data_IF_529926547304
#
_entry.id   IF_529926547304
#
_cell.length_a   1.000
_cell.length_b   1.000
_cell.length_c   1.000
_cell.angle_alpha   90.00
_cell.angle_beta   90.00
_cell.angle_gamma   90.00
#
_symmetry.space_group_name_H-M   'P 1'
#
loop_
_entity.id
_entity.type
_entity.pdbx_description
1 polymer ?
#
# COMPACT_ATOMS: atom_id res chain seq x y z
N UNK A 1 -61.71 69.14 -30.51
CA UNK A 1 -61.48 67.39 -30.18
C UNK A 1 -60.41 67.12 -30.68
N UNK A 2 -59.73 66.33 -30.19
CA UNK A 2 -58.12 65.45 -31.02
C UNK A 2 -59.57 64.21 -31.51
N UNK A 3 -58.48 63.98 -32.53
CA UNK A 3 -59.19 62.89 -32.78
C UNK A 3 -58.60 61.30 -32.41
N UNK A 4 -59.15 60.41 -31.59
CA UNK A 4 -58.90 59.31 -31.42
C UNK A 4 -58.31 58.35 -32.23
N UNK A 5 -58.26 58.74 -33.29
CA UNK A 5 -57.99 57.73 -34.35
C UNK A 5 -56.59 58.04 -34.66
N UNK A 6 -56.00 59.27 -34.34
CA UNK A 6 -54.39 59.62 -34.34
C UNK A 6 -53.67 58.65 -32.81
N UNK A 7 -54.43 58.61 -31.90
CA UNK A 7 -54.20 57.92 -30.52
C UNK A 7 -53.68 56.32 -30.91
N UNK A 8 -54.44 55.65 -31.04
CA UNK A 8 -54.84 54.27 -31.52
C UNK A 8 -53.63 54.12 -32.72
N UNK A 9 -53.50 54.56 -34.00
CA UNK A 9 -52.31 54.49 -34.69
C UNK A 9 -50.93 54.48 -34.28
N UNK A 10 -50.35 55.35 -33.40
CA UNK A 10 -49.27 55.84 -32.52
C UNK A 10 -49.32 54.18 -31.75
N UNK A 11 -49.81 54.05 -31.45
CA UNK A 11 -49.77 52.76 -30.45
C UNK A 11 -49.44 51.77 -30.87
N UNK A 12 -50.33 51.29 -32.07
CA UNK A 12 -50.30 50.37 -32.98
C UNK A 12 -48.87 50.00 -33.68
N UNK A 13 -47.97 51.47 -33.75
CA UNK A 13 -46.76 51.05 -34.12
C UNK A 13 -45.63 51.29 -33.28
N UNK A 14 -46.24 51.71 -31.87
CA UNK A 14 -44.91 51.30 -31.30
C UNK A 14 -44.91 49.85 -31.18
N UNK A 15 -46.16 49.18 -30.40
CA UNK A 15 -46.14 47.82 -30.33
C UNK A 15 -45.53 46.38 -31.33
N UNK A 16 -45.80 47.62 -32.52
CA UNK A 16 -45.20 46.92 -33.86
C UNK A 16 -43.35 46.47 -33.81
N UNK A 17 -43.14 48.08 -33.66
CA UNK A 17 -41.44 48.33 -33.19
C UNK A 17 -41.18 47.47 -32.05
N UNK A 18 -41.39 47.19 -30.67
CA UNK A 18 -41.48 46.40 -29.65
C UNK A 18 -41.40 44.51 -30.33
N UNK A 19 -42.65 44.36 -31.19
CA UNK A 19 -42.20 43.15 -31.27
C UNK A 19 -41.50 42.65 -32.41
N UNK A 20 -40.88 43.67 -33.27
CA UNK A 20 -39.67 43.23 -34.14
C UNK A 20 -38.39 43.27 -33.30
N UNK A 21 -37.81 44.30 -32.71
CA UNK A 21 -37.27 44.68 -31.49
C UNK A 21 -37.04 42.64 -30.85
N UNK A 22 -38.13 42.57 -30.30
CA UNK A 22 -38.02 40.67 -29.25
C UNK A 22 -38.17 39.97 -30.16
N UNK A 23 -38.33 40.36 -31.99
CA UNK A 23 -37.81 39.19 -32.28
C UNK A 23 -36.52 39.00 -33.12
N UNK A 24 -35.90 39.58 -33.07
CA UNK A 24 -34.51 40.10 -33.66
C UNK A 24 -34.19 38.67 -32.11
N UNK A 25 -34.14 39.32 -30.89
CA UNK A 25 -33.25 38.72 -29.67
C UNK A 25 -34.02 37.51 -29.83
N UNK A 26 -34.94 37.03 -30.24
CA UNK A 26 -35.29 35.73 -29.95
C UNK A 26 -34.71 35.00 -30.90
N UNK A 27 -34.47 35.18 -31.99
CA UNK A 27 -33.40 35.03 -33.12
C UNK A 27 -32.45 34.61 -33.01
N UNK A 28 -31.47 35.76 -32.12
CA UNK A 28 -30.02 35.63 -31.50
C UNK A 28 -29.92 34.77 -30.77
N UNK A 29 -30.64 34.53 -29.96
CA UNK A 29 -30.75 33.27 -28.73
C UNK A 29 -31.14 31.84 -29.42
N UNK A 30 -32.18 31.96 -30.51
CA UNK A 30 -31.94 30.87 -30.88
C UNK A 30 -31.08 30.31 -31.73
N UNK A 31 -29.98 31.21 -31.77
CA UNK A 31 -28.60 30.50 -32.67
C UNK A 31 -27.80 30.26 -31.81
N UNK A 32 -27.68 31.44 -30.56
CA UNK A 32 -26.86 30.93 -29.69
C UNK A 32 -27.17 29.51 -28.68
N UNK A 33 -27.92 28.70 -29.08
CA UNK A 33 -28.89 27.41 -28.61
C UNK A 33 -28.31 26.79 -29.01
N UNK A 34 -28.04 26.93 -30.62
CA UNK A 34 -27.67 26.03 -31.85
C UNK A 34 -26.13 25.46 -31.43
N UNK A 35 -25.63 26.23 -31.40
CA UNK A 35 -23.96 26.82 -31.62
C UNK A 35 -24.08 25.92 -29.83
N UNK A 36 -24.14 26.59 -28.94
CA UNK A 36 -23.88 25.10 -27.81
C UNK A 36 -24.04 23.89 -27.95
N UNK A 37 -25.65 23.58 -28.53
CA UNK A 37 -26.24 22.37 -28.91
C UNK A 37 -24.76 21.40 -29.72
N UNK A 38 -24.21 22.18 -30.70
CA UNK A 38 -23.10 21.44 -31.44
C UNK A 38 -21.92 21.16 -30.59
N UNK A 39 -21.91 22.33 -29.42
CA UNK A 39 -20.54 21.84 -29.13
C UNK A 39 -20.39 21.12 -27.88
N UNK A 40 -22.23 20.69 -27.22
CA UNK A 40 -22.37 19.81 -26.53
C UNK A 40 -22.40 18.21 -26.94
N UNK A 41 -22.65 18.24 -28.18
CA UNK A 41 -22.81 17.26 -29.22
C UNK A 41 -21.42 16.04 -29.14
N UNK A 42 -20.23 17.55 -29.41
CA UNK A 42 -18.81 17.19 -30.14
C UNK A 42 -18.17 16.86 -28.69
N UNK A 43 -18.69 17.40 -27.87
CA UNK A 43 -18.38 16.73 -26.18
C UNK A 43 -18.29 15.58 -25.86
N UNK A 44 -19.47 14.95 -26.29
CA UNK A 44 -20.23 14.13 -26.32
C UNK A 44 -19.71 12.88 -26.84
N UNK A 45 -19.40 12.70 -28.12
CA UNK A 45 -18.52 11.83 -29.40
C UNK A 45 -17.33 11.68 -28.59
N UNK A 46 -16.56 12.99 -28.24
CA UNK A 46 -15.10 12.85 -27.80
C UNK A 46 -15.11 12.21 -26.04
N UNK A 47 -16.02 12.47 -25.39
CA UNK A 47 -16.40 11.88 -24.33
C UNK A 47 -16.15 9.94 -24.25
N UNK A 48 -17.35 9.72 -25.41
CA UNK A 48 -17.98 8.28 -25.75
C UNK A 48 -16.69 7.60 -26.12
N UNK A 49 -15.21 8.32 -26.67
CA UNK A 49 -14.30 7.76 -27.24
C UNK A 49 -13.39 7.59 -26.62
N UNK A 50 -13.02 8.52 -25.60
CA UNK A 50 -12.34 7.75 -24.56
C UNK A 50 -12.48 6.63 -23.60
N UNK A 51 -14.08 6.81 -23.08
CA UNK A 51 -14.42 5.66 -21.77
C UNK A 51 -14.18 4.74 -22.36
N UNK A 52 -13.54 3.74 -23.67
CA UNK A 52 -13.25 2.28 -23.94
C UNK A 52 -11.78 2.44 -23.72
N UNK A 53 -11.03 3.27 -24.10
CA UNK A 53 -9.41 2.87 -24.17
C UNK A 53 -9.27 2.89 -22.37
N UNK A 54 -9.98 4.06 -21.66
CA UNK A 54 -9.63 4.35 -19.96
C UNK A 54 -10.00 2.71 -19.45
N UNK A 55 -11.32 1.85 -19.86
CA UNK A 55 -11.72 0.99 -19.32
C UNK A 55 -10.67 0.02 -19.47
N UNK A 56 -10.13 -0.12 -20.65
CA UNK A 56 -9.07 -0.85 -21.46
C UNK A 56 -7.44 -0.80 -20.53
N UNK A 57 -6.91 0.14 -19.84
CA UNK A 57 -6.11 0.37 -19.42
C UNK A 57 -6.37 0.16 -17.89
N UNK A 58 -7.71 0.29 -17.38
CA UNK A 58 -8.04 -0.02 -15.99
C UNK A 58 -7.53 -1.64 -15.21
N UNK A 59 -8.62 -2.26 -17.08
CA UNK A 59 -8.37 -3.77 -16.41
C UNK A 59 -6.99 -4.41 -16.82
N UNK A 60 -6.69 -3.87 -17.49
CA UNK A 60 -4.59 -3.83 -17.53
C UNK A 60 -3.82 -3.68 -16.68
N UNK A 61 -4.32 -2.42 -15.69
CA UNK A 61 -3.82 -2.34 -14.50
C UNK A 61 -3.83 -3.62 -13.03
N UNK A 62 -5.62 -3.71 -13.33
CA UNK A 62 -5.86 -4.62 -12.34
C UNK A 62 -5.30 -6.21 -12.41
N UNK A 63 -5.21 -6.47 -13.58
CA UNK A 63 -4.73 -7.49 -14.24
C UNK A 63 -3.02 -7.41 -13.63
N UNK A 64 -2.23 -6.41 -13.79
CA UNK A 64 -0.68 -6.53 -13.20
C UNK A 64 -0.93 -6.36 -11.76
N UNK A 65 -1.75 -5.85 -10.98
CA UNK A 65 -1.96 -5.90 -9.85
C UNK A 65 -2.15 -7.25 -9.09
N UNK A 66 -2.66 -7.89 -9.89
CA UNK A 66 -2.84 -9.27 -9.25
C UNK A 66 -1.97 -10.26 -9.43
N UNK A 67 -1.02 -10.34 -10.51
CA UNK A 67 0.17 -10.44 -10.91
C UNK A 67 1.17 -9.98 -9.43
N UNK A 68 1.18 -8.84 -9.18
CA UNK A 68 1.91 -8.61 -8.20
C UNK A 68 1.68 -8.90 -6.22
N UNK A 69 0.47 -8.61 -6.37
CA UNK A 69 0.33 -9.54 -5.41
C UNK A 69 0.46 -10.71 -5.09
N UNK A 70 0.12 -11.72 -6.23
CA UNK A 70 0.86 -13.06 -5.92
C UNK A 70 2.11 -13.33 -5.66
N UNK A 71 2.79 -12.61 -6.06
CA UNK A 71 4.72 -12.05 -5.72
C UNK A 71 4.84 -11.77 -4.88
N UNK A 72 3.93 -11.14 -3.92
CA UNK A 72 4.34 -10.22 -2.68
C UNK A 72 3.96 -11.32 -1.70
N UNK A 73 2.76 -12.27 -1.63
CA UNK A 73 2.46 -13.48 -0.96
C UNK A 73 3.85 -14.63 -0.68
N UNK A 74 3.74 -14.48 -2.28
CA UNK A 74 5.40 -15.36 -2.29
C UNK A 74 6.30 -15.38 -1.34
N UNK A 75 6.57 -13.57 -1.77
CA UNK A 75 7.79 -13.35 -0.75
C UNK A 75 7.44 -13.58 1.08
N UNK A 76 6.22 -13.52 0.77
CA UNK A 76 5.82 -13.02 2.37
C UNK A 76 5.59 -14.88 3.08
N UNK A 77 5.96 -15.91 2.50
CA UNK A 77 5.85 -17.40 3.02
C UNK A 77 7.39 -17.62 2.84
N UNK A 78 8.11 -17.46 1.83
CA UNK A 78 9.60 -17.08 1.99
C UNK A 78 10.16 -16.35 3.16
N UNK A 79 9.75 -15.10 3.34
CA UNK A 79 10.01 -15.17 4.48
C UNK A 79 9.88 -15.46 5.83
N UNK A 80 8.82 -15.30 5.77
CA UNK A 80 8.17 -16.63 6.96
C UNK A 80 9.06 -17.88 7.61
N UNK A 81 9.42 -18.70 6.43
CA UNK A 81 9.87 -19.95 6.36
C UNK A 81 11.19 -19.62 6.74
N UNK A 82 11.74 -18.40 6.24
CA UNK A 82 13.15 -18.22 6.90
C UNK A 82 13.54 -17.85 8.54
N UNK A 83 12.39 -17.14 9.08
CA UNK A 83 12.09 -16.40 10.27
C UNK A 83 11.95 -17.56 11.12
N UNK A 84 11.08 -18.94 10.84
CA UNK A 84 10.93 -19.91 11.52
C UNK A 84 12.24 -20.34 11.53
N UNK A 85 13.52 -20.96 10.51
CA UNK A 85 14.89 -21.58 10.55
C UNK A 85 15.56 -20.85 11.30
N UNK A 86 15.12 -19.50 10.93
CA UNK A 86 16.24 -18.03 12.18
C UNK A 86 15.95 -19.01 14.03
N UNK A 87 14.90 -18.37 14.26
CA UNK A 87 14.24 -19.01 15.51
C UNK A 87 14.90 -20.70 15.84
N UNK A 88 14.30 -21.29 15.04
CA UNK A 88 14.96 -22.85 15.14
C UNK A 88 16.70 -22.69 15.60
N UNK A 89 17.20 -22.43 14.69
CA UNK A 89 18.44 -22.01 14.98
C UNK A 89 19.04 -21.65 16.38
N UNK A 90 18.60 -20.57 16.52
CA UNK A 90 18.56 -19.67 17.41
C UNK A 90 18.38 -20.25 19.01
N UNK A 91 17.23 -21.37 18.68
CA UNK A 91 16.90 -22.27 19.66
C UNK A 91 17.95 -23.17 20.08
N UNK A 92 18.53 -23.73 18.90
CA UNK A 92 19.40 -24.63 19.16
C UNK A 92 20.61 -24.11 19.81
N UNK A 93 21.43 -22.69 19.19
CA UNK A 93 22.37 -22.50 19.70
C UNK A 93 22.40 -22.14 21.31
N UNK A 94 21.09 -21.64 21.43
CA UNK A 94 20.97 -21.23 23.04
C UNK A 94 21.04 -23.10 23.84
N UNK A 95 20.27 -23.73 23.22
CA UNK A 95 20.40 -25.12 23.95
C UNK A 95 22.21 -25.49 24.23
N UNK A 96 22.54 -25.43 22.98
CA UNK A 96 24.19 -25.84 23.02
C UNK A 96 25.25 -25.18 23.45
N UNK A 97 24.70 -23.72 23.74
CA UNK A 97 25.80 -22.77 24.44
C UNK A 97 25.40 -23.17 26.07
N UNK A 98 24.27 -23.85 26.69
CA UNK A 98 23.88 -24.11 28.05
C UNK A 98 24.31 -25.62 28.02
N UNK A 99 24.70 -26.35 27.19
CA UNK A 99 25.54 -27.11 27.67
C UNK A 99 27.38 -27.11 27.55
N UNK A 100 27.53 -25.81 28.47
CA UNK A 100 28.71 -25.99 29.02
C UNK A 100 29.47 -27.16 28.88
N UNK A 101 30.59 -25.99 28.52
CA UNK A 101 32.41 -26.76 27.79
C UNK A 101 32.41 -28.25 28.78
N UNK A 102 32.67 -29.18 28.47
CA UNK A 102 32.83 -30.29 29.88
C UNK A 102 34.07 -29.83 30.46
N UNK A 103 34.92 -29.31 30.01
CA UNK A 103 36.39 -29.18 30.26
C UNK A 103 36.45 -28.39 31.12
N UNK A 104 35.92 -26.97 31.54
CA UNK A 104 35.51 -26.06 31.96
C UNK A 104 34.30 -26.19 33.14
N UNK A 105 35.01 -25.65 34.39
CA UNK A 105 34.25 -25.90 35.49
C UNK A 105 32.86 -25.32 35.80
N UNK A 106 31.77 -25.98 35.54
CA UNK A 106 30.43 -25.08 35.89
C UNK A 106 30.52 -23.76 36.85
N UNK A 107 29.64 -23.26 36.90
CA UNK A 107 29.49 -21.99 38.23
C UNK A 107 28.11 -22.73 38.61
N UNK A 108 27.47 -23.27 38.44
CA UNK A 108 26.18 -24.10 39.05
C UNK A 108 25.94 -25.54 38.51
N UNK A 109 26.57 -26.48 39.88
CA UNK A 109 26.33 -27.50 39.30
C UNK A 109 25.05 -28.31 39.44
N UNK A 110 25.15 -29.21 38.56
CA UNK A 110 23.73 -29.92 37.96
C UNK A 110 23.26 -30.97 39.14
N UNK A 111 24.36 -31.68 39.48
CA UNK A 111 24.33 -32.47 40.45
C UNK A 111 25.71 -33.02 41.06
N UNK A 112 25.11 -33.27 42.61
CA UNK A 112 25.68 -33.74 43.64
C UNK A 112 27.19 -34.31 43.54
N UNK A 113 26.48 -35.52 42.49
CA UNK A 113 27.67 -35.92 41.74
C UNK A 113 29.14 -35.44 40.50
N UNK A 114 28.36 -34.75 40.16
CA UNK A 114 28.77 -33.88 39.22
C UNK A 114 29.89 -33.22 39.56
N UNK A 115 29.41 -31.95 41.23
CA UNK A 115 30.59 -31.46 42.44
C UNK A 115 31.32 -32.44 42.60
N UNK A 116 31.70 -34.11 43.32
CA UNK A 116 32.31 -34.81 43.21
C UNK A 116 33.43 -34.87 42.27
N UNK A 117 32.93 -34.80 41.11
CA UNK A 117 34.58 -35.04 39.75
C UNK A 117 35.01 -34.21 39.81
N UNK A 118 34.24 -32.81 39.47
CA UNK A 118 35.29 -32.06 39.45
C UNK A 118 35.83 -31.43 41.05
N UNK A 119 35.67 -31.75 41.99
CA UNK A 119 36.54 -31.90 43.30
C UNK A 119 38.35 -32.74 42.88
N UNK A 120 37.17 -33.72 42.65
CA UNK A 120 38.44 -35.29 42.28
C UNK A 120 39.37 -34.85 41.01
N UNK A 121 38.95 -33.80 40.20
CA UNK A 121 39.96 -33.11 39.14
C UNK A 121 40.68 -32.34 39.61
N UNK A 122 39.85 -31.53 40.60
CA UNK A 122 41.00 -30.24 40.99
C UNK A 122 42.28 -31.17 41.64
N UNK A 123 41.81 -31.83 42.39
CA UNK A 123 42.77 -32.51 43.32
C UNK A 123 44.21 -33.63 42.38
N UNK A 124 43.45 -34.26 41.42
CA UNK A 124 44.22 -35.15 40.11
C UNK A 124 45.16 -33.64 39.66
N UNK A 125 44.50 -32.57 39.36
CA UNK A 125 45.59 -31.59 38.74
C UNK A 125 46.39 -31.37 38.64
N UNK A 126 46.62 -30.60 40.71
CA UNK A 126 47.82 -30.80 41.27
C UNK A 126 48.84 -31.49 41.40
N UNK A 127 48.65 -32.60 40.77
CA UNK A 127 49.69 -33.98 40.42
C UNK A 127 50.13 -34.44 39.21
N UNK A 128 49.06 -34.08 38.51
CA UNK A 128 49.04 -34.42 36.98
C UNK A 128 48.90 -32.87 36.13
N UNK A 129 50.71 -33.15 35.19
CA UNK A 129 50.08 -31.79 34.41
C UNK A 129 49.26 -31.97 33.23
N UNK A 130 49.37 -33.56 33.11
CA UNK A 130 47.80 -33.95 31.59
C UNK A 130 46.59 -33.16 31.98
N UNK A 131 46.61 -33.36 33.52
CA UNK A 131 45.10 -33.21 33.69
C UNK A 131 44.66 -31.45 33.73
N UNK A 132 45.97 -30.96 34.42
CA UNK A 132 45.78 -29.39 34.73
C UNK A 132 45.84 -28.74 33.07
N UNK A 133 46.53 -29.72 32.14
CA UNK A 133 46.36 -28.57 30.71
C UNK A 133 44.65 -28.84 30.15
N UNK A 134 43.91 -29.90 30.52
CA UNK A 134 42.98 -30.65 30.03
C UNK A 134 41.48 -29.87 30.27
N UNK A 135 41.96 -29.41 32.36
CA UNK A 135 40.61 -28.65 32.76
C UNK A 135 40.77 -27.65 33.10
N UNK A 136 39.89 -26.31 32.68
CA UNK A 136 40.20 -25.06 33.25
C UNK A 136 39.02 -24.82 34.51
N UNK A 137 39.68 -24.52 35.70
CA UNK A 137 38.83 -24.96 37.07
C UNK A 137 38.92 -23.11 37.33
N UNK A 138 37.10 -23.16 37.76
CA UNK A 138 36.86 -21.78 38.30
C UNK A 138 37.65 -21.29 39.68
N UNK A 139 37.85 -20.07 40.46
CA UNK A 139 38.30 -19.53 41.55
C UNK A 139 36.73 -20.09 42.55
#
# INVERSE_FOLDING_TARGET
MKPITSDCETSLRQENEELYISKQVLEKKIEELLDLQEQYKSREVAMTSIIPDTRKAIASAEKSIDILENKCQHLEDIIFAKDRKIIALVDQILFKTKHSDVTIEPEIYSSTHERKLWVKRRSESEHNLETRKKYTFRP
#
